data_IF_592084175871
#
_entry.id   IF_592084175871
#
_cell.length_a   1.000
_cell.length_b   1.000
_cell.length_c   1.000
_cell.angle_alpha   90.00
_cell.angle_beta   90.00
_cell.angle_gamma   90.00
#
_symmetry.space_group_name_H-M   'P 1'
#
loop_
_entity.id
_entity.type
_entity.pdbx_description
1 polymer ?
#
# COMPACT_ATOMS: atom_id res chain seq x y z
N UNK A 1 -10.60 14.19 73.97
CA UNK A 1 -9.40 14.36 73.20
C UNK A 1 -9.92 13.50 72.17
N UNK A 2 -10.47 14.52 70.77
CA UNK A 2 -9.63 14.80 70.12
C UNK A 2 -9.43 13.62 68.75
N UNK A 3 -10.03 13.18 66.94
CA UNK A 3 -10.20 14.39 66.37
C UNK A 3 -9.96 13.83 65.09
N UNK A 4 -11.14 13.72 64.26
CA UNK A 4 -11.12 13.50 62.91
C UNK A 4 -10.50 12.18 62.33
N UNK A 5 -10.75 12.10 60.88
CA UNK A 5 -10.74 12.48 58.96
C UNK A 5 -11.15 11.13 58.45
N UNK A 6 -11.86 11.62 57.71
CA UNK A 6 -12.73 10.86 56.41
C UNK A 6 -11.88 9.63 55.31
N UNK A 7 -12.23 9.20 54.62
CA UNK A 7 -12.85 8.96 53.52
C UNK A 7 -12.64 7.28 52.73
N UNK A 8 -14.15 7.64 52.03
CA UNK A 8 -14.36 6.98 51.14
C UNK A 8 -13.50 5.89 49.88
N UNK A 9 -13.62 5.11 49.64
CA UNK A 9 -12.64 4.32 48.44
C UNK A 9 -14.13 3.33 47.58
N UNK A 10 -14.68 3.48 46.45
CA UNK A 10 -15.50 2.79 45.45
C UNK A 10 -14.42 2.18 44.62
N UNK A 11 -14.38 1.32 44.31
CA UNK A 11 -14.56 0.62 42.69
C UNK A 11 -14.30 -0.93 43.03
N UNK A 12 -15.63 -1.65 41.95
CA UNK A 12 -15.00 -2.46 40.84
C UNK A 12 -16.35 -3.00 39.68
N UNK A 13 -16.63 -2.54 38.78
CA UNK A 13 -17.14 -3.19 37.56
C UNK A 13 -18.21 -3.52 37.19
N UNK A 14 -19.00 -2.99 36.70
CA UNK A 14 -20.43 -2.90 36.15
C UNK A 14 -19.90 -3.29 34.29
N UNK A 15 -19.93 -4.76 33.45
CA UNK A 15 -19.40 -4.22 32.12
C UNK A 15 -20.60 -3.74 31.48
N UNK A 16 -21.29 -2.77 31.27
CA UNK A 16 -22.07 -2.57 30.23
C UNK A 16 -21.68 -3.22 28.70
N UNK A 17 -22.43 -4.02 28.56
CA UNK A 17 -22.29 -4.83 27.32
C UNK A 17 -23.01 -3.33 26.23
N UNK A 18 -22.06 -3.02 25.64
CA UNK A 18 -22.05 -1.84 24.53
C UNK A 18 -22.89 -2.84 23.45
N UNK A 19 -24.38 -2.10 22.80
CA UNK A 19 -25.22 -2.58 22.07
C UNK A 19 -24.62 -2.31 20.49
N UNK A 20 -24.91 -2.98 19.60
CA UNK A 20 -24.42 -3.23 17.95
C UNK A 20 -24.48 -1.82 17.74
N UNK A 21 -23.58 -0.74 16.88
CA UNK A 21 -24.10 0.35 16.72
C UNK A 21 -24.88 0.22 15.22
N UNK A 22 -26.28 0.59 14.92
CA UNK A 22 -26.72 1.07 14.21
C UNK A 22 -25.87 1.15 12.98
N UNK A 23 -26.14 0.69 11.66
CA UNK A 23 -25.82 0.70 10.60
C UNK A 23 -25.74 2.29 10.02
N UNK A 24 -24.72 3.48 10.68
CA UNK A 24 -24.85 4.49 10.11
C UNK A 24 -24.46 4.85 8.98
N UNK A 25 -25.44 5.15 7.76
CA UNK A 25 -25.47 4.68 6.79
C UNK A 25 -24.38 6.07 6.09
N UNK A 26 -23.49 5.70 5.51
CA UNK A 26 -22.54 6.80 4.87
C UNK A 26 -23.06 6.75 3.53
N UNK A 27 -23.61 8.82 3.26
CA UNK A 27 -24.32 8.77 2.35
C UNK A 27 -22.72 9.63 1.45
N UNK A 28 -23.22 9.84 0.46
CA UNK A 28 -22.61 10.82 -0.77
C UNK A 28 -21.74 12.09 -0.07
N UNK A 29 -22.93 12.94 0.25
CA UNK A 29 -22.73 13.89 0.82
C UNK A 29 -22.33 14.31 2.47
N UNK A 30 -21.81 13.06 3.33
CA UNK A 30 -21.27 12.56 4.15
C UNK A 30 -19.80 13.13 4.33
N UNK A 31 -19.43 13.77 5.21
CA UNK A 31 -18.21 14.39 5.37
C UNK A 31 -17.32 13.48 5.76
N UNK A 32 -15.62 12.67 5.31
CA UNK A 32 -14.56 11.84 6.31
C UNK A 32 -14.33 12.69 7.59
N UNK A 33 -14.38 12.00 8.32
CA UNK A 33 -14.05 11.63 9.52
C UNK A 33 -12.29 11.93 10.21
N UNK A 34 -12.11 12.88 10.87
CA UNK A 34 -10.78 13.06 10.66
C UNK A 34 -9.59 11.98 11.54
N UNK A 35 -10.27 10.93 12.08
CA UNK A 35 -9.94 9.68 12.52
C UNK A 35 -9.91 8.38 11.78
N UNK A 36 -9.87 8.85 10.44
CA UNK A 36 -10.86 8.15 9.19
C UNK A 36 -9.91 6.46 9.61
N UNK A 37 -10.50 5.05 9.66
CA UNK A 37 -10.25 4.22 10.09
C UNK A 37 -11.11 3.38 8.75
N UNK A 38 -10.14 2.32 7.71
CA UNK A 38 -10.62 1.50 7.01
C UNK A 38 -11.95 0.31 7.46
N UNK A 39 -13.09 1.08 7.53
CA UNK A 39 -13.87 -0.34 8.56
C UNK A 39 -14.73 -0.55 7.44
N UNK A 40 -15.57 -1.75 7.67
CA UNK A 40 -16.57 -2.62 6.89
C UNK A 40 -17.49 -2.10 5.78
N UNK A 41 -17.92 -0.83 7.10
CA UNK A 41 -18.89 0.14 6.76
C UNK A 41 -18.47 0.98 5.38
N UNK A 42 -16.84 1.48 5.64
CA UNK A 42 -16.52 2.57 4.50
C UNK A 42 -16.26 1.18 3.39
N UNK A 43 -15.53 0.01 3.44
CA UNK A 43 -15.46 -0.79 2.63
C UNK A 43 -17.23 -1.16 1.56
N UNK A 44 -18.05 -1.38 2.40
CA UNK A 44 -19.51 -1.56 1.56
C UNK A 44 -19.51 -0.79 1.00
N UNK A 45 -19.49 0.97 1.71
CA UNK A 45 -20.12 1.72 0.87
C UNK A 45 -19.18 2.55 -0.74
N UNK A 46 -18.29 2.48 -0.14
CA UNK A 46 -17.14 2.59 -1.76
C UNK A 46 -17.24 0.97 -2.64
N UNK A 47 -17.74 0.04 -2.15
CA UNK A 47 -17.91 -1.04 -3.23
C UNK A 47 -19.06 -0.62 -3.46
N UNK A 48 -20.15 -0.58 -3.20
CA UNK A 48 -21.79 0.04 -4.07
C UNK A 48 -21.37 0.81 -4.85
N UNK A 49 -20.69 2.08 -4.76
CA UNK A 49 -20.73 3.21 -5.36
C UNK A 49 -19.18 3.18 -6.52
N UNK A 50 -18.16 2.25 -6.46
CA UNK A 50 -17.17 2.10 -7.78
C UNK A 50 -17.33 0.85 -7.68
N UNK A 51 -17.86 -0.27 -6.96
CA UNK A 51 -17.94 -1.93 -7.85
C UNK A 51 -16.85 -2.70 -6.77
N UNK A 52 -17.44 -3.62 -7.14
CA UNK A 52 -16.55 -4.95 -6.82
C UNK A 52 -15.09 -5.31 -6.54
N UNK A 53 -14.58 -4.65 -7.81
CA UNK A 53 -12.67 -4.42 -7.61
C UNK A 53 -12.41 -3.31 -7.01
N UNK A 54 -13.08 -2.38 -5.99
CA UNK A 54 -13.13 -1.65 -4.97
C UNK A 54 -11.98 -2.46 -4.29
N UNK A 55 -10.32 -1.85 -4.22
CA UNK A 55 -9.85 -1.87 -3.05
C UNK A 55 -9.15 -0.66 -2.19
N UNK A 56 -9.07 -0.58 -1.23
CA UNK A 56 -7.92 0.84 -0.30
C UNK A 56 -6.58 0.47 -0.60
N UNK A 57 -6.52 0.77 -1.66
CA UNK A 57 -5.07 1.32 -1.77
C UNK A 57 -4.34 2.02 -0.79
N UNK A 58 -2.77 2.07 -1.03
CA UNK A 58 -2.02 2.92 0.25
C UNK A 58 -2.04 4.61 -0.16
N UNK A 59 -2.13 4.82 -1.62
CA UNK A 59 -2.48 6.47 -1.91
C UNK A 59 -3.78 7.38 -1.30
N UNK A 60 -4.78 5.95 -1.66
CA UNK A 60 -6.29 6.48 -1.44
C UNK A 60 -6.39 6.42 0.21
N UNK A 61 -5.88 5.38 1.09
CA UNK A 61 -6.12 5.68 2.54
C UNK A 61 -4.93 6.84 2.81
N UNK A 62 -4.21 7.29 2.25
CA UNK A 62 -3.58 8.69 2.77
C UNK A 62 -3.98 9.64 2.47
N UNK A 63 -5.00 9.84 0.92
CA UNK A 63 -5.96 10.63 0.62
C UNK A 63 -6.75 10.67 1.44
N UNK A 64 -7.86 9.79 2.10
CA UNK A 64 -8.60 9.62 3.07
C UNK A 64 -8.43 10.69 4.13
N UNK A 65 -6.74 10.29 5.03
CA UNK A 65 -6.70 10.95 6.04
C UNK A 65 -6.12 12.40 5.86
N UNK A 66 -5.93 12.24 4.91
CA UNK A 66 -5.49 13.63 4.81
C UNK A 66 -6.53 14.50 4.63
N UNK A 67 -7.64 14.36 4.02
CA UNK A 67 -8.63 15.22 3.47
C UNK A 67 -10.06 14.33 4.40
N UNK A 68 -9.95 14.66 5.51
CA UNK A 68 -10.85 15.13 6.63
C UNK A 68 -11.73 16.15 6.21
N UNK A 69 -13.52 16.30 6.56
CA UNK A 69 -14.24 17.19 6.21
C UNK A 69 -14.15 17.67 4.84
N UNK A 70 -13.54 16.53 3.99
CA UNK A 70 -14.59 16.20 2.56
C UNK A 70 -15.65 15.33 2.42
N UNK A 71 -16.19 15.41 1.16
CA UNK A 71 -17.52 14.48 1.24
C UNK A 71 -17.02 13.67 0.56
N UNK A 72 -17.56 12.56 0.90
CA UNK A 72 -17.27 10.86 0.05
C UNK A 72 -17.73 10.51 -0.92
N UNK A 73 -18.53 11.98 -1.79
CA UNK A 73 -18.07 12.05 -3.51
C UNK A 73 -16.88 12.23 -3.95
N UNK A 74 -16.56 13.17 -3.12
CA UNK A 74 -14.94 13.52 -3.50
C UNK A 74 -14.14 12.44 -3.34
N UNK A 75 -14.35 11.76 -2.21
CA UNK A 75 -13.24 10.69 -2.30
C UNK A 75 -13.24 9.64 -3.14
N UNK A 76 -14.96 9.39 -3.97
CA UNK A 76 -15.20 8.55 -5.13
C UNK A 76 -14.34 9.14 -6.29
N UNK A 77 -14.23 10.42 -7.01
CA UNK A 77 -13.72 11.08 -7.72
C UNK A 77 -11.71 11.27 -7.15
N UNK A 78 -11.80 11.38 -6.07
CA UNK A 78 -10.02 10.70 -6.17
C UNK A 78 -9.58 10.03 -6.19
N UNK A 79 -10.49 8.91 -6.09
CA UNK A 79 -10.54 7.17 -6.19
C UNK A 79 -10.12 7.01 -7.71
N UNK A 80 -10.90 7.28 -8.75
CA UNK A 80 -10.98 7.46 -9.85
C UNK A 80 -9.44 7.91 -10.68
N UNK A 81 -9.07 8.72 -9.96
CA UNK A 81 -8.07 9.93 -10.26
C UNK A 81 -6.90 9.04 -9.80
N UNK A 82 -6.46 8.78 -8.54
CA UNK A 82 -5.68 7.39 -7.94
C UNK A 82 -5.73 6.55 -9.30
N UNK A 83 -6.56 5.96 -9.37
CA UNK A 83 -6.33 4.52 -10.17
C UNK A 83 -5.46 4.97 -11.92
N UNK A 84 -6.36 5.91 -12.34
CA UNK A 84 -5.90 5.97 -13.95
C UNK A 84 -4.34 6.91 -13.62
N UNK A 85 -4.03 7.72 -12.93
CA UNK A 85 -2.14 7.81 -12.23
C UNK A 85 -1.34 6.79 -12.14
N UNK A 86 -2.06 5.63 -11.61
CA UNK A 86 -1.32 4.51 -11.10
C UNK A 86 -1.18 3.70 -12.27
N UNK A 87 -2.32 3.98 -13.12
CA UNK A 87 -1.97 3.61 -15.15
C UNK A 87 -0.82 4.07 -15.51
N UNK A 88 -0.69 5.55 -15.60
CA UNK A 88 0.25 6.03 -16.35
C UNK A 88 1.50 6.07 -16.02
N UNK A 89 1.88 5.74 -14.00
CA UNK A 89 3.07 5.74 -13.74
C UNK A 89 3.27 4.12 -13.68
N UNK A 90 3.89 3.50 -14.71
CA UNK A 90 4.07 1.98 -14.28
C UNK A 90 5.51 2.08 -13.57
N UNK A 91 5.13 1.53 -12.46
CA UNK A 91 6.22 1.13 -11.08
C UNK A 91 7.16 0.96 -11.50
N UNK A 92 8.28 0.80 -11.02
CA UNK A 92 9.84 0.52 -10.72
C UNK A 92 10.18 -0.61 -10.44
N UNK A 93 9.13 -1.42 -10.16
CA UNK A 93 8.82 -2.80 -9.54
C UNK A 93 8.87 -3.63 -10.34
N UNK A 94 8.17 -3.67 -11.62
CA UNK A 94 8.37 -4.27 -13.15
C UNK A 94 10.10 -4.98 -13.05
N UNK A 95 10.93 -3.55 -13.38
CA UNK A 95 12.14 -3.92 -13.45
C UNK A 95 12.82 -4.49 -12.40
N UNK A 96 12.54 -4.48 -11.42
CA UNK A 96 13.24 -5.14 -10.05
C UNK A 96 13.37 -6.27 -10.04
N UNK A 97 12.12 -6.91 -11.04
CA UNK A 97 11.57 -8.61 -10.68
C UNK A 97 12.61 -8.95 -11.94
N UNK A 98 13.09 -8.35 -13.02
CA UNK A 98 13.43 -8.62 -13.92
C UNK A 98 15.17 -8.86 -13.79
N UNK A 99 15.34 -7.85 -12.94
CA UNK A 99 16.78 -7.62 -12.92
C UNK A 99 17.37 -8.49 -11.51
N UNK A 100 16.45 -8.83 -10.36
CA UNK A 100 16.87 -9.70 -9.49
C UNK A 100 16.85 -11.29 -10.20
N UNK A 101 16.10 -11.20 -11.31
CA UNK A 101 16.01 -12.91 -12.15
C UNK A 101 17.54 -12.76 -13.05
N UNK A 102 17.71 -11.43 -13.84
CA UNK A 102 19.05 -11.83 -14.44
C UNK A 102 20.16 -12.24 -13.55
N UNK A 103 20.39 -11.36 -12.36
CA UNK A 103 21.45 -11.20 -11.35
C UNK A 103 21.56 -12.95 -11.00
N UNK A 104 20.50 -13.66 -10.75
CA UNK A 104 20.46 -15.08 -10.40
C UNK A 104 20.87 -16.07 -11.07
N UNK A 105 20.63 -15.78 -12.54
CA UNK A 105 20.74 -16.60 -13.51
C UNK A 105 22.43 -16.57 -13.96
N UNK A 106 22.50 -15.08 -13.44
CA UNK A 106 24.23 -15.20 -13.82
C UNK A 106 25.06 -15.46 -12.62
N UNK A 107 24.49 -15.20 -11.29
CA UNK A 107 25.55 -16.06 -10.27
C UNK A 107 25.14 -17.95 -10.68
N UNK A 108 24.26 -18.51 -10.98
CA UNK A 108 24.12 -19.71 -11.63
C UNK A 108 25.13 -20.12 -12.26
N UNK A 109 25.58 -19.15 -13.60
CA UNK A 109 25.67 -19.81 -14.07
C UNK A 109 27.62 -19.67 -14.04
N UNK A 110 27.62 -18.73 -13.43
CA UNK A 110 29.20 -18.06 -13.13
C UNK A 110 30.06 -17.74 -11.85
N UNK A 111 29.81 -18.76 -11.40
CA UNK A 111 30.37 -18.65 -9.80
C UNK A 111 31.95 -18.09 -9.63
N UNK A 112 32.16 -17.34 -9.02
CA UNK A 112 33.05 -17.03 -8.27
C UNK A 112 33.48 -15.39 -8.91
N UNK A 113 32.31 -14.75 -9.97
CA UNK A 113 31.86 -13.29 -10.81
C UNK A 113 31.83 -12.37 -9.59
N UNK A 114 31.88 -11.32 -9.90
CA UNK A 114 31.58 -10.29 -8.95
C UNK A 114 30.07 -9.73 -9.34
N UNK A 115 29.39 -8.69 -8.33
CA UNK A 115 28.11 -8.21 -8.65
C UNK A 115 28.34 -7.44 -9.69
N UNK A 116 29.34 -6.59 -9.88
CA UNK A 116 29.84 -5.29 -10.66
C UNK A 116 29.89 -6.25 -12.21
N UNK A 117 30.31 -7.06 -12.27
CA UNK A 117 30.31 -8.09 -13.46
C UNK A 117 28.84 -8.40 -14.15
N UNK A 118 28.25 -8.71 -13.24
CA UNK A 118 26.69 -8.78 -13.07
C UNK A 118 25.86 -7.76 -13.49
N UNK A 119 26.08 -7.08 -12.72
CA UNK A 119 26.11 -5.36 -13.43
C UNK A 119 26.20 -4.84 -15.11
N UNK A 120 27.62 -4.89 -15.27
CA UNK A 120 27.72 -5.00 -16.12
C UNK A 120 26.96 -5.31 -17.59
N UNK A 121 27.46 -6.60 -17.24
CA UNK A 121 26.49 -7.59 -18.22
C UNK A 121 25.06 -7.16 -18.57
N UNK A 122 24.28 -7.11 -17.18
CA UNK A 122 22.79 -6.47 -17.22
C UNK A 122 22.81 -5.22 -18.11
N UNK A 123 23.61 -4.14 -17.82
CA UNK A 123 22.73 -3.01 -18.40
C UNK A 123 23.61 -3.28 -20.18
N UNK A 124 24.86 -3.87 -20.36
CA UNK A 124 24.44 -4.64 -21.70
C UNK A 124 23.60 -5.30 -21.98
N UNK A 125 22.77 -6.23 -21.65
CA UNK A 125 21.90 -7.00 -22.19
C UNK A 125 20.44 -5.63 -22.12
N UNK A 126 20.31 -5.19 -21.17
CA UNK A 126 19.28 -4.01 -21.36
C UNK A 126 19.20 -2.96 -22.38
N UNK A 127 20.62 -2.53 -23.21
CA UNK A 127 20.64 -2.01 -24.12
C UNK A 127 20.29 -2.57 -25.49
N UNK A 128 20.01 -4.24 -25.70
CA UNK A 128 19.60 -4.81 -26.50
C UNK A 128 18.24 -4.67 -26.75
N UNK A 129 17.69 -5.08 -27.49
CA UNK A 129 16.41 -5.09 -28.50
C UNK A 129 15.72 -6.19 -27.96
N UNK A 130 14.88 -6.89 -27.44
CA UNK A 130 14.46 -8.12 -26.69
C UNK A 130 14.26 -8.40 -25.56
N UNK A 131 13.89 -9.51 -25.14
CA UNK A 131 14.09 -9.96 -23.58
C UNK A 131 15.42 -10.07 -22.71
N UNK A 132 15.00 -9.60 -21.97
CA UNK A 132 16.01 -9.27 -20.60
C UNK A 132 16.33 -10.40 -19.83
N UNK A 133 16.59 -11.81 -20.25
CA UNK A 133 17.20 -12.78 -20.22
C UNK A 133 18.63 -13.07 -19.77
N UNK A 134 19.17 -13.99 -18.80
CA UNK A 134 20.59 -13.87 -19.13
C UNK A 134 20.85 -14.79 -20.30
N UNK A 135 21.84 -14.69 -20.75
CA UNK A 135 22.72 -15.40 -21.61
C UNK A 135 24.42 -15.15 -21.55
N UNK A 136 24.89 -16.25 -22.21
CA UNK A 136 26.22 -16.60 -22.13
C UNK A 136 27.24 -15.84 -22.82
N UNK A 137 26.10 -15.00 -23.78
CA UNK A 137 26.55 -14.16 -24.53
C UNK A 137 27.07 -12.44 -24.05
N UNK A 138 26.26 -12.36 -23.38
CA UNK A 138 25.85 -11.51 -22.27
C UNK A 138 27.74 -10.81 -21.76
N UNK A 139 28.16 -11.90 -21.51
CA UNK A 139 29.99 -11.81 -20.60
C UNK A 139 30.99 -11.26 -21.98
N UNK A 140 30.09 -10.96 -23.06
CA UNK A 140 31.27 -9.85 -23.87
C UNK A 140 31.21 -8.46 -23.10
N UNK A 141 30.49 -8.14 -22.55
CA UNK A 141 30.58 -6.78 -21.79
C UNK A 141 31.66 -6.93 -20.95
N UNK A 142 32.46 -7.74 -20.57
CA UNK A 142 33.37 -8.07 -19.97
C UNK A 142 34.67 -8.00 -20.13
N UNK A 143 34.44 -7.81 -21.61
CA UNK A 143 35.92 -7.95 -22.36
C UNK A 143 36.44 -6.46 -22.99
N UNK A 144 37.40 -6.23 -22.41
CA UNK A 144 37.77 -5.20 -22.76
C UNK A 144 38.88 -5.59 -23.77
#
# INVERSE_FOLDING_TARGET
MELRIAQERMSAQNRVRTAKPAVETIGLQTFIEDDFVCSEKHRAFFKMHIGKAFSFNVQFQNWLKSNAGRTYQEAICAYERILKEKKDHKSPVGNLQEYNAYIRDFFADNKGRSLEDAVCCWKYKKSLIGHNRYEKTDLVALKK
#
